data_IF_615635301804
#
_entry.id   IF_615635301804
#
_cell.length_a   1.000
_cell.length_b   1.000
_cell.length_c   1.000
_cell.angle_alpha   90.00
_cell.angle_beta   90.00
_cell.angle_gamma   90.00
#
_symmetry.space_group_name_H-M   'P 1'
#
loop_
_entity.id
_entity.type
_entity.pdbx_description
1 polymer ?
#
# COMPACT_ATOMS: atom_id res chain seq x y z
N UNK A 1 3.60 -9.75 -29.53
CA UNK A 1 3.17 -9.04 -29.09
C UNK A 1 4.51 -8.84 -27.73
N UNK A 2 5.36 -7.91 -27.37
CA UNK A 2 6.42 -7.93 -26.66
C UNK A 2 5.67 -7.40 -25.43
N UNK A 3 5.50 -8.30 -24.63
CA UNK A 3 5.25 -7.88 -23.08
C UNK A 3 6.42 -6.72 -22.46
N UNK A 4 6.00 -5.86 -22.16
CA UNK A 4 7.04 -4.89 -21.46
C UNK A 4 7.86 -5.48 -20.60
N UNK A 5 8.75 -5.84 -20.55
CA UNK A 5 9.43 -6.73 -19.90
C UNK A 5 9.68 -5.50 -18.69
N UNK A 6 9.03 -5.48 -17.89
CA UNK A 6 8.85 -4.72 -16.81
C UNK A 6 10.07 -4.90 -15.73
N UNK A 7 11.36 -4.44 -16.24
CA UNK A 7 12.05 -4.40 -15.17
C UNK A 7 11.84 -3.82 -13.53
N UNK A 8 10.52 -4.60 -12.88
CA UNK A 8 9.97 -4.10 -11.75
C UNK A 8 11.32 -4.33 -10.64
N UNK A 9 12.06 -3.39 -10.31
CA UNK A 9 13.41 -3.58 -9.14
C UNK A 9 12.43 -3.66 -8.00
N UNK A 10 13.07 -4.92 -7.80
CA UNK A 10 11.78 -5.68 -6.67
C UNK A 10 12.25 -4.93 -5.61
N UNK A 11 13.15 -4.30 -4.82
CA UNK A 11 13.37 -3.04 -4.54
C UNK A 11 12.75 -2.09 -4.67
N UNK A 12 11.84 -1.18 -5.65
CA UNK A 12 10.47 -0.73 -5.53
C UNK A 12 9.71 -0.79 -4.71
N UNK A 13 8.81 -2.55 -4.84
CA UNK A 13 7.87 -2.56 -3.83
C UNK A 13 8.56 -2.70 -2.66
N UNK A 14 9.63 -3.45 -2.32
CA UNK A 14 10.09 -3.26 -0.68
C UNK A 14 9.88 -1.93 -0.06
N UNK A 15 10.12 -0.93 -0.93
CA UNK A 15 10.62 0.47 -0.69
C UNK A 15 9.21 1.07 -0.35
N UNK A 16 8.76 1.03 -1.71
CA UNK A 16 7.30 1.94 -1.77
C UNK A 16 5.99 0.98 -0.42
N UNK A 17 5.57 0.18 -0.60
CA UNK A 17 4.67 -0.49 0.68
C UNK A 17 4.37 -0.07 2.23
N UNK A 18 6.27 -0.52 2.66
CA UNK A 18 6.23 0.63 4.01
C UNK A 18 6.13 1.90 3.71
N UNK A 19 6.96 2.68 2.78
CA UNK A 19 6.28 4.34 2.62
C UNK A 19 4.68 4.37 2.78
N UNK A 20 4.22 3.99 1.56
CA UNK A 20 2.96 4.01 1.74
C UNK A 20 2.01 3.93 3.18
N UNK A 21 2.32 2.85 3.64
CA UNK A 21 1.77 2.64 5.25
C UNK A 21 1.96 3.90 6.21
N UNK A 22 3.41 3.95 5.93
CA UNK A 22 3.95 4.95 6.76
C UNK A 22 3.24 6.64 6.77
N UNK A 23 2.91 6.90 5.25
CA UNK A 23 2.02 7.83 4.75
C UNK A 23 1.06 8.28 5.08
N UNK A 24 0.21 7.13 4.41
CA UNK A 24 -1.46 6.82 4.89
C UNK A 24 -1.70 6.76 6.67
N UNK A 25 -0.66 6.06 7.49
CA UNK A 25 -0.71 6.53 9.26
C UNK A 25 -0.30 7.87 9.89
N UNK A 26 0.31 8.33 8.97
CA UNK A 26 0.51 10.10 9.12
C UNK A 26 -0.52 11.08 8.82
N UNK A 27 -0.96 11.21 7.01
CA UNK A 27 -2.15 11.07 6.96
C UNK A 27 -3.46 11.65 7.72
N UNK A 28 -3.86 10.04 8.17
CA UNK A 28 -4.70 9.84 8.95
C UNK A 28 -4.80 10.43 10.41
N UNK A 29 -3.69 10.51 11.29
CA UNK A 29 -3.19 11.30 12.11
C UNK A 29 -3.65 13.42 12.23
N UNK A 30 -2.77 13.23 11.14
CA UNK A 30 -2.79 14.94 10.82
C UNK A 30 -4.01 15.61 10.47
N UNK A 31 -4.80 14.49 9.39
CA UNK A 31 -6.08 15.64 8.85
C UNK A 31 -7.28 13.94 9.69
N UNK A 32 -7.29 13.76 10.98
CA UNK A 32 -8.27 12.89 11.54
C UNK A 32 -9.15 12.56 10.26
N UNK A 33 -8.73 11.71 9.44
CA UNK A 33 -9.74 11.36 8.50
C UNK A 33 -10.31 9.69 8.96
N UNK A 34 -11.52 9.92 8.49
CA UNK A 34 -12.33 8.49 8.80
C UNK A 34 -11.72 7.19 8.38
N UNK A 35 -11.47 6.13 9.39
CA UNK A 35 -10.84 4.63 8.76
C UNK A 35 -11.38 4.20 7.33
N UNK A 36 -12.95 4.67 6.66
CA UNK A 36 -13.10 4.27 5.72
C UNK A 36 -12.79 4.85 4.74
N UNK A 37 -11.93 5.72 4.85
CA UNK A 37 -10.98 6.53 3.68
C UNK A 37 -9.26 6.21 3.22
N UNK A 38 -9.15 5.52 4.38
CA UNK A 38 -7.77 5.15 4.65
C UNK A 38 -7.29 4.02 3.16
N UNK A 39 -8.13 2.71 2.74
CA UNK A 39 -8.14 2.21 1.98
C UNK A 39 -7.73 3.04 0.67
N UNK A 40 -8.72 4.17 0.29
CA UNK A 40 -8.54 4.57 -0.60
C UNK A 40 -7.47 5.78 -0.84
N UNK A 41 -6.66 6.04 0.30
CA UNK A 41 -5.51 7.09 0.53
C UNK A 41 -4.44 6.17 -0.18
N UNK A 42 -4.42 4.98 0.36
CA UNK A 42 -3.35 3.71 -0.03
C UNK A 42 -3.19 3.76 -0.91
N UNK A 43 -4.41 3.16 -1.82
CA UNK A 43 -4.53 3.19 -3.28
C UNK A 43 -3.79 4.07 -3.86
N UNK A 44 -4.45 5.57 -3.57
CA UNK A 44 -4.04 7.22 -4.54
C UNK A 44 -2.66 7.64 -4.19
N UNK A 45 -1.96 7.10 -2.62
CA UNK A 45 -0.65 7.17 -2.81
C UNK A 45 0.45 5.82 -3.68
N UNK A 46 -0.23 4.11 -3.67
CA UNK A 46 0.23 3.53 -4.53
C UNK A 46 0.29 3.76 -6.37
N UNK A 47 -0.49 4.21 -6.47
CA UNK A 47 -0.86 4.99 -7.96
C UNK A 47 0.06 5.72 -8.38
N UNK A 48 0.32 6.93 -7.60
CA UNK A 48 0.83 8.04 -7.11
C UNK A 48 2.53 7.80 -7.21
N UNK A 49 2.99 6.84 -6.27
CA UNK A 49 4.48 6.62 -6.40
C UNK A 49 4.63 5.52 -7.32
N UNK A 50 3.77 4.68 -8.12
CA UNK A 50 4.72 3.64 -9.08
C UNK A 50 3.95 4.64 -10.26
N UNK A 51 3.30 5.28 -10.83
CA UNK A 51 3.19 6.00 -12.32
C UNK A 51 4.40 7.13 -11.84
N UNK A 52 4.22 8.12 -11.08
CA UNK A 52 5.50 9.17 -11.06
C UNK A 52 7.02 8.90 -11.27
N UNK A 53 7.18 7.80 -10.46
CA UNK A 53 8.84 7.28 -9.66
C UNK A 53 8.92 6.10 -10.39
N UNK A 54 8.01 5.22 -10.63
CA UNK A 54 8.84 3.52 -10.86
C UNK A 54 8.48 3.20 -12.33
N UNK A 55 7.24 3.82 -12.85
CA UNK A 55 7.03 3.39 -14.33
C UNK A 55 6.96 4.71 -15.27
N UNK A 56 7.29 6.09 -15.22
CA UNK A 56 7.18 6.76 -15.68
C UNK A 56 7.25 6.73 -17.63
N UNK A 57 7.58 5.37 -17.78
CA UNK A 57 7.46 5.35 -19.58
C UNK A 57 6.56 4.16 -20.06
N UNK A 58 5.90 3.78 -18.76
CA UNK A 58 5.14 2.61 -19.47
C UNK A 58 3.85 2.73 -18.24
N UNK A 59 2.90 3.31 -18.80
CA UNK A 59 1.58 4.05 -17.65
C UNK A 59 0.83 2.70 -17.46
N UNK A 60 0.67 1.61 -18.35
CA UNK A 60 -0.04 0.38 -17.92
C UNK A 60 1.04 -0.27 -16.64
N UNK A 61 1.96 -0.18 -16.66
CA UNK A 61 2.92 -1.34 -15.65
C UNK A 61 2.35 -0.42 -14.75
N UNK A 62 2.67 0.90 -14.62
CA UNK A 62 2.76 2.21 -13.52
C UNK A 62 1.28 1.84 -13.19
N UNK A 63 0.32 1.47 -13.45
CA UNK A 63 -1.15 1.64 -12.77
C UNK A 63 -1.41 0.24 -12.10
N UNK A 64 -0.66 -1.09 -12.99
CA UNK A 64 -0.65 -2.50 -12.46
C UNK A 64 0.01 -2.16 -11.13
N UNK A 65 1.19 -2.26 -11.12
CA UNK A 65 2.07 -1.88 -10.60
C UNK A 65 1.94 -0.99 -9.07
N UNK A 66 1.15 0.39 -9.41
CA UNK A 66 0.47 1.21 -8.13
C UNK A 66 -1.08 0.52 -7.44
N UNK A 67 -1.66 0.07 -7.89
CA UNK A 67 -2.65 -0.97 -7.40
C UNK A 67 -2.09 -2.14 -6.46
N UNK A 68 -0.70 -2.70 -7.48
CA UNK A 68 -0.19 -3.80 -6.07
C UNK A 68 0.26 -3.21 -4.88
N UNK A 69 0.87 -1.94 -4.97
CA UNK A 69 1.48 -1.32 -3.60
C UNK A 69 0.57 -1.28 -2.83
N UNK A 70 -0.64 -0.36 -3.43
CA UNK A 70 -1.84 -0.08 -2.52
C UNK A 70 -2.40 -1.30 -1.67
N UNK A 71 -2.65 -1.69 -2.76
CA UNK A 71 -3.27 -3.24 -1.70
C UNK A 71 -2.68 -4.06 -0.80
N UNK A 72 -1.36 -4.12 -1.03
CA UNK A 72 -0.28 -4.76 -0.74
C UNK A 72 0.31 -4.11 0.89
N UNK A 73 0.24 -2.52 1.00
CA UNK A 73 0.16 -1.91 2.24
C UNK A 73 -1.38 -1.73 2.83
N UNK A 74 -2.49 -1.77 2.03
CA UNK A 74 -4.09 -1.90 3.22
C UNK A 74 -3.51 -3.61 3.53
N UNK A 75 -2.85 -4.55 2.98
CA UNK A 75 -3.11 -6.15 3.46
C UNK A 75 -2.00 -5.99 4.55
N UNK A 76 -0.91 -5.12 4.37
CA UNK A 76 0.11 -5.52 5.36
C UNK A 76 -0.09 -4.92 6.79
N UNK A 77 -0.97 -3.75 6.60
CA UNK A 77 -1.38 -2.75 7.62
C UNK A 77 -2.50 -3.75 8.61
N UNK A 78 -3.39 -4.29 7.85
CA UNK A 78 -4.83 -5.24 8.32
C UNK A 78 -4.00 -6.67 9.10
N UNK A 79 -3.03 -7.35 8.11
CA UNK A 79 -2.24 -7.94 9.37
C UNK A 79 -1.29 -7.85 10.22
N UNK A 80 -0.81 -6.53 10.53
CA UNK A 80 -0.12 -6.20 11.61
C UNK A 80 -1.33 -5.62 12.66
N UNK A 81 -1.85 -4.97 12.59
CA UNK A 81 -3.23 -4.62 13.36
C UNK A 81 -3.88 -5.96 13.84
N UNK A 82 -3.66 -6.97 13.02
CA UNK A 82 -4.51 -8.17 13.48
C UNK A 82 -3.11 -8.94 14.51
N UNK A 83 -2.00 -9.16 14.27
CA UNK A 83 -1.05 -9.60 15.23
C UNK A 83 -0.56 -8.55 16.19
N UNK A 84 -0.88 -7.60 16.18
CA UNK A 84 -0.53 -7.00 17.23
C UNK A 84 -1.89 -7.00 18.46
N UNK A 85 -3.31 -6.68 17.83
CA UNK A 85 -4.05 -7.47 18.51
C UNK A 85 -4.34 -8.91 19.09
N UNK A 86 -4.20 -9.71 18.40
CA UNK A 86 -3.74 -11.31 18.75
C UNK A 86 -2.60 -11.04 20.25
N UNK A 87 -1.43 -10.55 19.75
CA UNK A 87 -0.43 -10.54 21.00
C UNK A 87 -0.75 -9.67 22.12
N UNK A 88 -1.95 -9.31 21.97
CA UNK A 88 -2.55 -8.49 23.19
C UNK A 88 -3.96 -9.39 23.89
N UNK A 89 -3.87 -10.34 23.54
CA UNK A 89 -5.12 -11.16 23.71
C UNK A 89 -6.75 -10.20 23.64
N UNK A 90 -6.71 -8.93 23.01
CA UNK A 90 -7.44 -8.16 22.88
C UNK A 90 -8.45 -8.65 21.28
N UNK A 91 -7.72 -9.60 20.75
CA UNK A 91 -9.18 -9.89 19.31
C UNK A 91 -9.70 -10.20 20.49
N UNK A 92 -11.31 -9.77 19.58
CA UNK A 92 -12.32 -10.73 19.79
C UNK A 92 -12.40 -12.47 19.42
N UNK A 93 -12.10 -13.38 20.49
CA UNK A 93 -11.99 -15.16 19.79
C UNK A 93 -13.23 -15.45 19.24
N UNK A 94 -13.23 -16.05 18.19
CA UNK A 94 -14.28 -16.56 17.01
C UNK A 94 -14.54 -17.26 18.07
N UNK A 95 -15.47 -17.45 18.88
CA UNK A 95 -16.57 -18.36 19.94
C UNK A 95 -17.14 -18.90 19.44
#
# INVERSE_FOLDING_TARGET
MDFPTIHTNFWDAVIAIPTIMILTQLIKVMFRIPPKFIPSIALGLGLFISIFISHRHHLVAGIFMGWFYGYASIGNYAALKTGILSYRESYPKAD
#
